data_IF_976061659622
#
_entry.id   IF_976061659622
#
_cell.length_a   1.000
_cell.length_b   1.000
_cell.length_c   1.000
_cell.angle_alpha   90.00
_cell.angle_beta   90.00
_cell.angle_gamma   90.00
#
_symmetry.space_group_name_H-M   'P 1'
#
loop_
_entity.id
_entity.type
_entity.pdbx_description
1 polymer ?
#
# COMPACT_ATOMS: atom_id res chain seq x y z
N UNK A 1 9.56 12.02 -41.90
CA UNK A 1 9.42 10.56 -41.65
C UNK A 1 9.75 9.86 -40.60
N UNK A 2 8.36 9.11 -40.17
CA UNK A 2 7.98 8.54 -38.76
C UNK A 2 8.75 7.16 -39.01
N UNK A 3 9.64 7.52 -37.74
CA UNK A 3 10.05 5.51 -37.13
C UNK A 3 9.41 5.33 -35.81
N UNK A 4 7.89 4.83 -36.03
CA UNK A 4 7.38 4.31 -35.28
C UNK A 4 7.62 3.18 -34.89
N UNK A 5 8.13 2.42 -34.30
CA UNK A 5 8.50 0.71 -33.99
C UNK A 5 8.14 0.44 -32.78
N UNK A 6 6.56 -0.17 -32.48
CA UNK A 6 6.63 -1.02 -32.43
C UNK A 6 7.11 -1.68 -30.92
N UNK A 7 6.44 -1.00 -29.71
CA UNK A 7 6.24 -1.66 -28.39
C UNK A 7 5.07 -2.32 -28.62
N UNK A 8 5.14 -3.62 -29.63
CA UNK A 8 4.14 -4.64 -29.26
C UNK A 8 4.09 -4.96 -27.84
N UNK A 9 3.07 -4.65 -26.84
CA UNK A 9 2.68 -5.57 -25.85
C UNK A 9 2.62 -7.11 -25.68
N UNK A 10 3.11 -8.01 -26.17
CA UNK A 10 3.05 -9.25 -26.47
C UNK A 10 2.31 -9.71 -25.23
N UNK A 11 0.93 -10.25 -24.99
CA UNK A 11 -0.02 -10.90 -24.26
C UNK A 11 0.92 -12.33 -23.66
N UNK A 12 1.16 -12.38 -22.76
CA UNK A 12 1.49 -13.71 -22.80
C UNK A 12 0.51 -14.53 -22.72
N UNK A 13 0.23 -15.09 -24.04
CA UNK A 13 -0.45 -16.06 -23.67
C UNK A 13 0.11 -17.58 -23.44
N UNK A 14 0.52 -17.64 -22.16
CA UNK A 14 0.69 -18.82 -21.55
C UNK A 14 -0.30 -18.90 -20.52
N UNK A 15 -0.72 -20.42 -19.85
CA UNK A 15 -1.94 -20.60 -19.19
C UNK A 15 -1.67 -20.95 -17.68
N UNK A 16 -1.23 -19.39 -17.39
CA UNK A 16 -0.94 -19.42 -15.69
C UNK A 16 -2.07 -18.42 -14.92
N UNK A 17 -3.12 -18.77 -15.73
CA UNK A 17 -4.93 -18.14 -15.25
C UNK A 17 -5.14 -18.84 -13.61
N UNK A 18 -4.08 -19.90 -13.35
CA UNK A 18 -4.35 -20.64 -11.99
C UNK A 18 -4.21 -19.57 -10.93
N UNK A 19 -2.72 -19.07 -10.73
CA UNK A 19 -1.96 -18.06 -10.05
C UNK A 19 -2.92 -17.12 -9.31
N UNK A 20 -3.69 -16.00 -9.70
CA UNK A 20 -3.92 -14.94 -9.88
C UNK A 20 -5.13 -15.01 -8.65
N UNK A 21 -5.96 -16.14 -9.10
CA UNK A 21 -6.95 -16.83 -8.76
C UNK A 21 -7.58 -16.26 -6.79
N UNK A 22 -5.88 -15.89 -5.84
CA UNK A 22 -6.37 -16.18 -5.02
C UNK A 22 -5.55 -14.61 -4.11
N UNK A 23 -5.74 -13.78 -4.97
CA UNK A 23 -5.00 -12.34 -4.21
C UNK A 23 -6.61 -11.74 -3.24
N UNK A 24 -5.93 -11.26 -1.99
CA UNK A 24 -7.48 -10.95 -1.20
C UNK A 24 -7.35 -9.66 -2.20
N UNK A 25 -8.44 -9.29 -2.26
CA UNK A 25 -9.34 -8.05 -2.91
C UNK A 25 -9.02 -6.60 -2.05
N UNK A 26 -8.93 -7.21 -0.42
CA UNK A 26 -9.32 -6.17 0.28
C UNK A 26 -7.93 -6.74 1.48
N UNK A 27 -7.73 -5.72 2.50
CA UNK A 27 -6.93 -5.91 3.41
C UNK A 27 -6.97 -4.77 4.53
N UNK A 28 -7.28 -5.07 6.02
CA UNK A 28 -7.42 -4.40 7.03
C UNK A 28 -5.83 -4.16 7.53
N UNK A 29 -6.13 -2.70 8.00
CA UNK A 29 -4.58 -2.54 8.75
C UNK A 29 -5.16 -1.43 9.44
N UNK A 30 -4.06 -2.69 10.36
CA UNK A 30 -4.18 -2.34 11.87
C UNK A 30 -3.30 -1.38 12.26
N UNK A 31 -3.51 0.19 12.71
CA UNK A 31 -2.10 1.08 13.03
C UNK A 31 -2.15 1.15 14.24
N UNK A 32 -1.12 0.98 14.83
CA UNK A 32 0.00 0.76 16.63
C UNK A 32 0.41 1.89 15.92
N UNK A 33 0.87 2.36 17.68
CA UNK A 33 2.16 3.40 18.15
C UNK A 33 3.28 2.66 17.47
N UNK A 34 3.41 1.15 17.80
CA UNK A 34 5.02 0.80 17.46
C UNK A 34 4.94 -0.33 16.39
N UNK A 35 3.93 -0.35 15.69
CA UNK A 35 3.75 -1.25 14.47
C UNK A 35 2.65 -0.96 13.74
N UNK A 36 3.06 -1.59 12.61
CA UNK A 36 1.68 -1.56 11.38
C UNK A 36 1.34 -2.90 11.20
N UNK A 37 0.22 -3.32 11.15
CA UNK A 37 -0.36 -4.88 11.20
C UNK A 37 -1.39 -5.08 9.99
N UNK A 38 -0.83 -5.57 8.99
CA UNK A 38 -1.58 -5.95 7.40
C UNK A 38 -2.55 -7.08 7.86
N UNK A 39 -3.64 -7.13 7.54
CA UNK A 39 -4.43 -8.49 7.73
C UNK A 39 -5.21 -8.50 6.08
N UNK A 40 -4.97 -9.83 5.16
CA UNK A 40 -5.71 -10.24 4.15
C UNK A 40 -6.85 -10.69 4.64
N UNK A 41 -7.83 -10.14 3.85
CA UNK A 41 -9.61 -10.40 3.88
C UNK A 41 -9.79 -11.03 2.76
N UNK A 42 -9.96 -12.56 3.48
CA UNK A 42 -10.38 -13.84 2.55
C UNK A 42 -10.37 -14.90 2.85
N UNK A 43 -10.72 -15.85 1.86
CA UNK A 43 -10.55 -17.26 3.07
C UNK A 43 -9.07 -18.09 2.93
N UNK A 44 -7.89 -17.46 2.75
CA UNK A 44 -6.73 -17.78 2.19
C UNK A 44 -6.06 -16.91 3.24
N UNK A 45 -6.67 -15.71 4.02
CA UNK A 45 -5.46 -14.63 4.77
C UNK A 45 -5.21 -15.61 5.97
N UNK A 46 -4.07 -16.12 6.11
CA UNK A 46 -3.55 -16.59 7.10
C UNK A 46 -2.29 -15.94 7.91
N UNK A 47 -1.88 -15.38 6.75
CA UNK A 47 -0.03 -14.50 6.89
C UNK A 47 -0.53 -13.23 6.82
N UNK A 48 -0.15 -12.29 8.52
CA UNK A 48 -0.22 -11.41 8.81
C UNK A 48 1.34 -10.57 8.46
N UNK A 49 0.96 -9.39 7.96
CA UNK A 49 2.41 -8.48 7.85
C UNK A 49 3.07 -7.62 8.58
N UNK A 50 3.84 -7.79 9.78
CA UNK A 50 3.87 -6.85 10.76
C UNK A 50 5.34 -5.87 10.46
N UNK A 51 4.73 -4.78 10.29
CA UNK A 51 6.07 -3.94 10.32
C UNK A 51 6.46 -2.94 11.41
N UNK A 52 7.67 -3.29 11.62
CA UNK A 52 8.05 -2.45 12.74
C UNK A 52 8.31 -0.67 12.58
N UNK A 53 8.11 -0.30 13.84
CA UNK A 53 8.06 1.25 13.28
C UNK A 53 9.12 1.48 13.75
N UNK A 54 9.66 1.67 14.52
CA UNK A 54 11.09 1.48 15.32
C UNK A 54 12.52 1.01 14.43
N UNK A 55 12.34 -0.20 13.91
CA UNK A 55 13.58 -1.47 13.51
C UNK A 55 12.98 -1.45 11.86
N UNK A 56 12.21 -0.16 11.63
CA UNK A 56 12.23 -0.59 9.91
C UNK A 56 11.88 -1.95 9.41
N UNK A 57 11.63 -3.13 10.25
CA UNK A 57 11.38 -4.42 9.76
C UNK A 57 10.18 -5.13 9.68
N UNK A 58 10.23 -5.62 8.15
CA UNK A 58 8.59 -6.27 7.52
C UNK A 58 8.85 -7.79 8.29
N UNK A 59 7.98 -8.51 8.62
CA UNK A 59 8.06 -9.67 9.02
C UNK A 59 6.96 -10.26 9.09
N UNK A 60 6.64 -11.77 8.16
CA UNK A 60 5.37 -12.12 8.32
C UNK A 60 5.29 -13.17 9.42
N UNK A 61 3.79 -13.05 9.75
CA UNK A 61 3.53 -13.73 10.64
C UNK A 61 2.19 -14.75 10.28
N UNK A 62 2.22 -16.09 11.23
CA UNK A 62 0.95 -17.15 10.82
C UNK A 62 0.01 -16.53 12.12
N UNK A 63 -0.20 -15.72 12.67
CA UNK A 63 -1.07 -15.07 13.94
C UNK A 63 -1.34 -13.60 13.96
N UNK A 64 -2.42 -13.30 14.53
CA UNK A 64 -2.91 -12.20 14.50
C UNK A 64 -2.10 -11.83 15.77
N UNK A 65 -1.23 -10.83 15.61
CA UNK A 65 -0.32 -9.94 16.86
C UNK A 65 -1.22 -9.61 17.94
N UNK A 66 -1.04 -8.65 18.96
CA UNK A 66 -2.46 -8.14 19.84
C UNK A 66 -1.90 -6.47 19.09
N UNK A 67 -3.04 -6.39 18.55
CA UNK A 67 -3.88 -5.52 17.61
C UNK A 67 -4.81 -4.72 18.76
N UNK A 68 -4.81 -4.62 20.23
CA UNK A 68 -6.22 -4.39 21.05
C UNK A 68 -5.40 -2.67 20.80
N UNK A 69 -6.68 -2.15 20.69
CA UNK A 69 -6.52 0.10 20.69
C UNK A 69 -5.83 0.16 19.35
N UNK A 70 -5.52 -0.61 18.33
CA UNK A 70 -5.26 -0.19 17.08
C UNK A 70 -6.34 0.70 16.70
N UNK A 71 -5.96 1.69 15.54
CA UNK A 71 -6.97 2.17 14.51
C UNK A 71 -6.87 1.14 13.13
N UNK A 72 -7.99 1.04 12.93
CA UNK A 72 -8.16 -0.38 11.71
C UNK A 72 -8.92 0.64 10.42
N UNK A 73 -8.18 0.45 9.90
CA UNK A 73 -8.12 1.47 8.29
C UNK A 73 -8.72 0.13 7.05
N UNK A 74 -9.20 0.02 6.19
CA UNK A 74 -10.12 -0.60 5.33
C UNK A 74 -8.72 -0.09 3.92
N UNK A 75 -8.34 -0.99 3.53
CA UNK A 75 -7.50 -0.52 2.64
C UNK A 75 -7.55 -1.56 1.08
N UNK A 76 -7.58 -1.40 0.10
CA UNK A 76 -7.85 -2.54 -1.09
C UNK A 76 -6.44 -2.67 -1.42
N UNK A 77 -5.44 -2.20 -1.45
CA UNK A 77 -3.88 -2.40 -1.67
C UNK A 77 -2.90 -1.75 -0.73
N UNK A 78 -1.77 -2.02 -0.66
CA UNK A 78 -0.05 -1.93 -0.63
C UNK A 78 0.61 -1.16 -1.76
N UNK A 79 0.84 0.03 -1.92
CA UNK A 79 1.90 0.75 -2.90
C UNK A 79 3.21 0.39 -2.65
N UNK A 80 3.23 0.60 -1.31
CA UNK A 80 4.78 0.49 -0.63
C UNK A 80 5.65 1.32 -0.01
N UNK A 81 6.67 1.53 0.43
CA UNK A 81 7.16 2.35 1.42
C UNK A 81 8.40 2.99 0.57
N UNK A 82 7.86 4.57 1.03
CA UNK A 82 8.64 5.93 0.42
C UNK A 82 9.63 6.34 2.03
N UNK A 83 10.55 6.34 1.77
CA UNK A 83 11.62 7.32 2.70
C UNK A 83 11.61 8.91 1.95
N UNK A 84 11.21 9.84 3.11
CA UNK A 84 11.05 11.07 2.97
C UNK A 84 12.08 11.76 4.07
N UNK A 85 12.81 13.19 4.19
CA UNK A 85 13.76 13.27 4.86
C UNK A 85 13.08 13.08 6.18
N UNK A 86 11.84 13.18 6.71
CA UNK A 86 11.33 13.54 7.68
C UNK A 86 11.16 11.58 8.32
N UNK A 87 11.55 10.79 7.48
CA UNK A 87 11.57 8.91 7.61
C UNK A 87 10.69 8.57 6.94
N UNK A 88 10.49 7.43 6.83
CA UNK A 88 10.05 6.08 6.44
C UNK A 88 8.02 6.25 6.14
N UNK A 89 7.74 6.19 5.64
CA UNK A 89 6.05 6.48 5.34
C UNK A 89 5.42 5.52 4.26
N UNK A 90 4.28 4.67 4.63
CA UNK A 90 3.67 3.41 4.34
C UNK A 90 2.54 4.05 3.39
N UNK A 91 2.81 4.02 2.21
CA UNK A 91 1.59 4.53 1.19
C UNK A 91 0.77 3.25 1.09
N UNK A 92 -0.70 3.29 1.29
CA UNK A 92 -1.74 2.08 1.15
C UNK A 92 -3.18 2.98 -0.04
N UNK A 93 -3.79 2.15 -0.73
CA UNK A 93 -4.43 2.27 -1.12
C UNK A 93 -6.00 1.99 -0.35
N UNK A 94 -6.71 3.14 0.06
CA UNK A 94 -8.16 3.28 0.62
C UNK A 94 -9.31 2.62 -0.48
N UNK A 95 -9.09 2.92 -1.72
CA UNK A 95 -10.06 3.06 -2.55
C UNK A 95 -9.79 2.68 -4.05
N UNK A 96 -10.29 1.62 -4.58
CA UNK A 96 -10.17 2.04 -6.22
C UNK A 96 -11.38 1.44 -6.66
N UNK A 97 -11.38 1.66 -7.85
CA UNK A 97 -12.74 1.80 -8.93
C UNK A 97 -12.29 1.10 -10.06
N UNK A 98 -13.04 -0.34 -10.72
CA UNK A 98 -13.30 -1.37 -11.67
C UNK A 98 -13.19 -0.25 -12.82
N UNK A 99 -12.64 -0.69 -13.94
CA UNK A 99 -12.73 0.37 -15.16
C UNK A 99 -12.82 0.02 -16.46
N UNK A 100 -12.49 -1.72 -15.98
CA UNK A 100 -13.13 -2.47 -17.69
C UNK A 100 -11.70 -3.58 -17.21
N UNK A 101 -12.15 -4.52 -17.85
CA UNK A 101 -11.19 -6.03 -17.91
C UNK A 101 -10.60 -6.67 -19.23
N UNK A 102 -9.38 -6.58 -19.23
CA UNK A 102 -8.31 -6.86 -20.33
C UNK A 102 -7.46 -8.35 -20.55
N UNK A 103 -8.02 -9.07 -21.41
CA UNK A 103 -7.98 -10.58 -21.30
C UNK A 103 -8.67 -11.49 -20.65
N UNK A 104 -9.84 -11.38 -19.43
CA UNK A 104 -10.07 -11.60 -18.58
C UNK A 104 -9.51 -11.06 -17.20
N UNK A 105 -8.54 -9.94 -17.05
CA UNK A 105 -7.89 -9.70 -16.19
C UNK A 105 -8.44 -8.10 -15.50
N UNK A 106 -9.23 -8.43 -14.81
CA UNK A 106 -10.01 -6.86 -13.95
C UNK A 106 -8.77 -5.62 -13.57
N UNK A 107 -8.93 -4.37 -14.25
CA UNK A 107 -8.18 -3.11 -14.33
C UNK A 107 -9.05 -2.17 -13.29
N UNK A 108 -8.04 -2.03 -12.37
CA UNK A 108 -8.25 -1.32 -11.52
C UNK A 108 -7.67 1.02 -11.49
N UNK A 109 -8.47 2.00 -11.30
CA UNK A 109 -8.02 2.58 -11.09
C UNK A 109 -7.96 3.43 -9.62
N UNK A 110 -7.19 2.93 -8.99
CA UNK A 110 -6.88 3.90 -7.86
C UNK A 110 -7.36 5.25 -7.83
N UNK A 111 -8.43 5.59 -6.47
CA UNK A 111 -9.28 6.67 -6.44
C UNK A 111 -8.37 7.26 -5.40
N UNK A 112 -8.22 6.67 -4.16
CA UNK A 112 -7.70 7.53 -2.72
C UNK A 112 -6.92 6.52 -2.26
N UNK A 113 -5.67 7.76 -1.94
CA UNK A 113 -4.25 6.69 -1.56
C UNK A 113 -4.68 7.25 0.42
N UNK A 114 -4.26 6.32 1.62
CA UNK A 114 -3.41 7.49 2.47
C UNK A 114 -1.83 6.74 2.62
N UNK A 115 -0.89 8.03 3.19
CA UNK A 115 0.09 8.22 3.09
C UNK A 115 0.19 8.18 5.13
N UNK A 116 0.72 6.93 5.57
CA UNK A 116 0.74 6.33 6.93
C UNK A 116 2.54 6.41 7.81
N UNK A 117 2.34 7.73 8.16
CA UNK A 117 3.94 7.64 9.00
C UNK A 117 4.28 6.53 10.03
N UNK A 118 5.49 6.31 9.64
CA UNK A 118 6.50 5.20 10.67
C UNK A 118 6.54 6.15 12.39
N UNK A 119 6.65 7.17 12.32
CA UNK A 119 7.30 8.12 13.06
C UNK A 119 5.81 8.20 13.86
N UNK A 120 5.26 8.28 15.07
CA UNK A 120 4.54 8.31 15.86
C UNK A 120 3.66 10.20 15.68
N UNK A 121 4.48 10.89 15.60
CA UNK A 121 4.98 12.12 15.89
C UNK A 121 6.14 12.72 14.98
N UNK A 122 5.95 13.85 14.24
CA UNK A 122 6.56 15.34 13.90
C UNK A 122 7.12 16.27 14.52
N UNK A 123 7.25 15.55 15.76
CA UNK A 123 7.62 16.57 17.15
C UNK A 123 9.13 16.44 17.11
N UNK A 124 9.69 16.73 16.42
CA UNK A 124 11.08 17.06 16.15
C UNK A 124 11.81 17.27 14.76
N UNK A 125 10.35 18.06 14.06
CA UNK A 125 10.81 18.83 12.84
C UNK A 125 11.01 20.22 13.61
N UNK A 126 12.13 20.77 13.26
CA UNK A 126 12.29 22.30 13.45
C UNK A 126 11.23 22.71 12.29
N UNK A 127 10.81 23.95 12.16
CA UNK A 127 9.72 24.33 11.98
C UNK A 127 9.54 25.05 10.54
N UNK A 128 10.64 24.83 9.60
CA UNK A 128 10.91 24.82 8.42
C UNK A 128 10.27 23.04 7.47
N UNK A 129 10.65 22.64 8.18
CA UNK A 129 10.34 20.66 7.91
C UNK A 129 9.05 20.38 7.90
N UNK A 130 8.43 21.04 8.85
CA UNK A 130 6.83 20.80 8.72
C UNK A 130 5.78 21.24 7.75
N UNK A 131 6.64 22.80 7.29
CA UNK A 131 6.03 23.39 5.90
C UNK A 131 6.20 22.39 4.61
N UNK A 132 7.28 22.27 4.49
CA UNK A 132 7.67 21.17 2.63
C UNK A 132 7.24 19.85 2.77
N UNK A 133 6.89 19.35 4.05
CA UNK A 133 6.22 18.27 4.30
C UNK A 133 4.77 18.26 4.10
N UNK A 134 4.55 19.39 4.43
CA UNK A 134 2.22 19.84 4.17
C UNK A 134 2.53 20.20 2.59
N UNK A 135 3.67 20.75 1.78
CA UNK A 135 3.71 21.11 0.70
C UNK A 135 3.64 20.00 -0.09
N UNK A 136 3.93 19.00 0.16
CA UNK A 136 4.31 17.63 0.01
C UNK A 136 3.52 16.71 -0.57
N UNK A 137 2.42 16.42 0.75
CA UNK A 137 1.03 16.30 0.86
C UNK A 137 0.58 16.55 -0.28
N UNK A 138 0.18 18.14 0.16
CA UNK A 138 -0.84 18.70 -0.95
C UNK A 138 -0.53 18.46 -2.39
N UNK A 139 -0.01 18.35 -2.94
CA UNK A 139 0.68 17.99 -4.53
C UNK A 139 0.58 16.62 -4.56
N UNK A 140 0.39 15.33 -3.48
CA UNK A 140 -0.43 14.15 -3.91
C UNK A 140 -1.28 14.10 -3.92
N UNK A 141 -2.45 14.50 -3.69
CA UNK A 141 -3.86 14.94 -3.33
C UNK A 141 -4.22 15.86 -4.83
N UNK A 142 -3.74 16.32 -5.42
CA UNK A 142 -4.20 17.06 -6.90
C UNK A 142 -4.62 16.08 -7.53
#
# INVERSE_FOLDING_TARGET
MSIINDLSFRSSTDNDCGRYQNIPDRYSLYSLPDSLVIQPLGPNGKEFIVIDRAHETIQLHNTLPNVNGARVIPIDGIIGIINLISGPYLIVITSKIHIGDINGHEIYKVKTTEIIPYARNTSHLNEYQVIENMLFILNLNS
#
